data_IF_702693565415
#
_entry.id   IF_702693565415
#
_cell.length_a   1.000
_cell.length_b   1.000
_cell.length_c   1.000
_cell.angle_alpha   90.00
_cell.angle_beta   90.00
_cell.angle_gamma   90.00
#
_symmetry.space_group_name_H-M   'P 1'
#
loop_
_entity.id
_entity.type
_entity.pdbx_description
1 polymer ?
#
# COMPACT_ATOMS: atom_id res chain seq x y z
N UNK A 1 40.92 45.53 67.15
CA UNK A 1 41.17 46.01 66.26
C UNK A 1 41.83 45.70 64.58
N UNK A 2 40.86 45.73 64.13
CA UNK A 2 41.44 45.54 62.35
C UNK A 2 41.77 44.33 61.75
N UNK A 3 40.59 43.70 61.04
CA UNK A 3 40.83 42.93 59.98
C UNK A 3 41.47 43.01 58.44
N UNK A 4 42.78 41.80 58.52
CA UNK A 4 43.37 41.61 57.10
C UNK A 4 43.18 40.40 56.50
N UNK A 5 41.84 39.88 56.16
CA UNK A 5 41.86 38.73 55.07
C UNK A 5 42.67 39.40 54.02
N UNK A 6 43.33 38.12 53.02
CA UNK A 6 44.10 38.57 52.61
C UNK A 6 43.56 37.20 51.55
N UNK A 7 42.48 37.35 51.23
CA UNK A 7 42.09 36.48 50.02
C UNK A 7 42.73 36.47 48.80
N UNK A 8 43.27 35.42 48.17
CA UNK A 8 43.65 35.67 46.70
C UNK A 8 45.58 35.22 46.42
N UNK A 9 45.69 33.83 46.03
CA UNK A 9 46.01 33.93 44.56
C UNK A 9 45.45 32.49 43.78
N UNK A 10 44.65 32.91 43.68
CA UNK A 10 44.28 31.81 42.13
C UNK A 10 45.41 31.67 41.41
N UNK A 11 46.88 31.14 41.59
CA UNK A 11 47.60 31.00 40.68
C UNK A 11 48.01 29.41 40.33
N UNK A 12 48.13 28.71 39.36
CA UNK A 12 48.59 27.49 38.73
C UNK A 12 47.31 26.37 38.70
N UNK A 13 46.55 26.75 37.94
CA UNK A 13 45.91 25.59 37.08
C UNK A 13 46.85 24.90 36.22
N UNK A 14 47.22 23.72 36.26
CA UNK A 14 47.62 22.30 35.47
C UNK A 14 49.23 22.05 35.45
N UNK A 15 49.82 22.02 36.31
CA UNK A 15 50.99 20.93 36.15
C UNK A 15 51.15 19.47 36.66
N UNK A 16 50.93 18.95 35.35
CA UNK A 16 50.65 17.23 35.73
C UNK A 16 52.80 17.07 35.74
N UNK A 17 52.67 16.53 37.15
CA UNK A 17 53.87 16.42 36.96
C UNK A 17 54.22 15.95 39.05
N UNK A 18 54.28 14.85 39.06
CA UNK A 18 55.31 14.27 39.95
C UNK A 18 54.54 14.02 41.08
N UNK A 19 53.40 13.49 41.79
CA UNK A 19 53.15 12.91 43.16
C UNK A 19 52.84 11.09 42.88
N UNK A 20 54.26 10.10 43.27
CA UNK A 20 54.45 9.33 43.86
C UNK A 20 53.92 9.44 45.46
N UNK A 21 52.48 9.43 45.69
CA UNK A 21 51.87 9.14 47.29
C UNK A 21 51.00 7.75 47.35
N UNK A 22 51.53 7.15 47.67
CA UNK A 22 51.09 5.28 48.53
C UNK A 22 49.92 5.83 49.42
N UNK A 23 49.31 6.58 49.21
CA UNK A 23 47.89 6.68 50.29
C UNK A 23 46.53 6.30 50.02
N UNK A 24 46.06 5.15 51.03
CA UNK A 24 45.07 4.17 50.37
C UNK A 24 43.71 4.94 50.42
N UNK A 25 43.21 4.32 49.70
CA UNK A 25 41.55 4.15 49.16
C UNK A 25 41.31 3.71 48.22
N UNK A 26 40.33 2.67 48.03
CA UNK A 26 39.74 1.51 46.44
C UNK A 26 38.91 2.83 46.28
N UNK A 27 38.33 3.61 45.10
CA UNK A 27 37.80 4.16 44.15
C UNK A 27 37.90 3.59 43.20
N UNK A 28 36.41 2.63 43.06
CA UNK A 28 36.16 1.43 41.81
C UNK A 28 36.47 2.20 40.69
N UNK A 29 37.29 1.61 39.88
CA UNK A 29 38.18 2.09 38.56
C UNK A 29 36.84 2.24 37.60
N UNK A 30 37.03 3.45 36.90
CA UNK A 30 36.41 4.13 35.56
C UNK A 30 35.50 2.71 34.65
N UNK A 31 34.48 2.30 34.95
CA UNK A 31 34.08 1.73 33.99
C UNK A 31 34.38 1.91 32.64
N UNK A 32 35.37 1.83 31.76
CA UNK A 32 35.77 1.70 30.41
C UNK A 32 34.63 0.96 30.04
N UNK A 33 33.75 1.96 29.41
CA UNK A 33 32.61 1.51 28.56
C UNK A 33 33.08 1.45 27.02
N UNK A 34 34.58 1.35 26.92
CA UNK A 34 34.87 0.90 25.36
C UNK A 34 34.99 -0.35 25.39
N UNK A 35 33.60 -0.91 25.32
CA UNK A 35 33.26 -1.86 24.39
C UNK A 35 32.29 -2.36 24.40
N UNK A 36 31.09 -1.50 23.71
CA UNK A 36 30.08 -1.76 23.27
C UNK A 36 30.13 -1.98 21.11
N UNK A 37 31.04 -2.39 20.57
CA UNK A 37 31.34 -2.93 19.33
C UNK A 37 30.57 -4.59 19.64
N UNK A 38 29.25 -4.36 19.58
CA UNK A 38 28.63 -6.01 19.39
C UNK A 38 27.54 -6.51 20.35
N UNK A 39 26.65 -5.54 20.96
CA UNK A 39 25.26 -6.24 21.23
C UNK A 39 24.21 -6.09 20.23
N UNK A 40 24.75 -6.85 19.15
CA UNK A 40 22.93 -7.52 18.61
C UNK A 40 22.84 -6.77 17.44
N UNK A 41 23.26 -6.94 16.42
CA UNK A 41 22.79 -7.10 14.77
C UNK A 41 22.24 -8.14 14.64
N UNK A 42 20.70 -7.70 14.83
CA UNK A 42 19.29 -8.77 14.55
C UNK A 42 18.66 -7.72 13.48
N UNK A 43 18.02 -8.26 12.35
CA UNK A 43 17.16 -7.53 11.69
C UNK A 43 15.94 -7.43 12.29
N UNK A 44 15.15 -6.58 13.58
CA UNK A 44 14.25 -6.71 14.23
C UNK A 44 13.86 -5.76 14.45
N UNK A 45 12.78 -4.90 13.46
CA UNK A 45 12.22 -3.59 14.29
C UNK A 45 11.89 -3.08 15.16
N UNK A 46 12.41 -1.72 15.56
CA UNK A 46 11.89 -0.39 15.86
C UNK A 46 11.29 -0.26 14.63
N UNK A 47 10.06 -0.43 14.22
CA UNK A 47 9.32 0.28 13.39
C UNK A 47 8.41 1.45 14.35
N UNK A 48 9.11 2.20 13.85
CA UNK A 48 8.96 3.68 14.16
C UNK A 48 7.29 4.04 13.72
N UNK A 49 6.52 4.24 14.44
CA UNK A 49 4.95 4.36 13.92
C UNK A 49 4.84 5.26 12.69
N UNK A 50 6.42 6.21 12.32
CA UNK A 50 6.07 7.18 10.75
C UNK A 50 6.52 6.19 9.97
N UNK A 51 7.23 5.41 9.76
CA UNK A 51 7.95 4.49 9.32
C UNK A 51 6.44 3.26 8.44
N UNK A 52 5.54 3.22 9.96
CA UNK A 52 4.30 2.05 9.50
C UNK A 52 3.28 2.98 8.64
N UNK A 53 3.24 4.21 9.08
CA UNK A 53 2.37 5.43 8.65
C UNK A 53 2.94 5.71 7.12
N UNK A 54 4.17 5.90 6.96
CA UNK A 54 4.69 5.81 5.48
C UNK A 54 4.62 4.43 4.69
N UNK A 55 4.65 3.59 4.89
CA UNK A 55 3.96 2.12 4.30
C UNK A 55 2.68 2.55 4.24
N UNK A 56 2.40 2.72 5.33
CA UNK A 56 0.38 2.73 4.53
C UNK A 56 0.35 3.72 3.71
N UNK A 57 0.90 4.95 3.10
CA UNK A 57 0.84 5.88 2.41
C UNK A 57 1.97 5.35 1.11
N UNK A 58 3.00 4.28 1.17
CA UNK A 58 3.67 4.17 -0.37
C UNK A 58 2.71 2.63 -0.52
N UNK A 59 1.18 2.31 -0.15
CA UNK A 59 0.71 1.34 -1.05
C UNK A 59 0.23 1.46 -2.25
N UNK A 60 1.70 1.23 -3.28
CA UNK A 60 1.16 1.60 -4.63
C UNK A 60 0.42 0.83 -5.25
N UNK A 61 -1.17 1.76 -5.09
CA UNK A 61 -2.49 1.02 -5.68
C UNK A 61 -2.35 0.68 -7.13
N UNK A 62 -1.24 0.49 -8.12
CA UNK A 62 -0.80 0.15 -9.33
C UNK A 62 -1.19 1.15 -10.00
N UNK A 63 -1.79 0.78 -11.72
CA UNK A 63 -1.58 1.90 -12.28
C UNK A 63 -3.37 2.37 -12.39
N UNK A 64 -3.62 3.64 -11.66
CA UNK A 64 -5.28 4.00 -11.82
C UNK A 64 -5.16 4.92 -12.68
N UNK A 65 -4.21 5.59 -13.59
CA UNK A 65 -4.53 6.71 -14.55
C UNK A 65 -5.81 6.25 -15.60
N UNK A 66 -6.12 5.06 -15.76
CA UNK A 66 -7.56 4.46 -17.08
C UNK A 66 -8.52 5.08 -16.12
N UNK A 67 -8.75 4.78 -14.85
CA UNK A 67 -9.67 4.94 -13.82
C UNK A 67 -10.98 6.50 -13.92
N UNK A 68 -10.68 7.61 -14.27
CA UNK A 68 -11.56 8.80 -14.44
C UNK A 68 -10.91 9.54 -15.37
N UNK A 69 -10.54 9.24 -16.68
CA UNK A 69 -9.62 9.85 -17.56
C UNK A 69 -10.53 10.78 -18.39
N UNK A 70 -11.99 10.83 -17.97
CA UNK A 70 -12.67 11.98 -18.87
C UNK A 70 -14.06 11.45 -20.29
N UNK A 71 -13.76 10.36 -20.93
CA UNK A 71 -14.01 9.24 -21.52
C UNK A 71 -14.46 7.78 -21.25
N UNK A 72 -14.98 7.76 -19.78
CA UNK A 72 -15.00 6.37 -18.70
C UNK A 72 -13.65 6.36 -19.02
N UNK A 73 -13.69 5.78 -17.58
CA UNK A 73 -12.67 5.14 -16.99
C UNK A 73 -12.50 3.54 -17.15
N UNK A 74 -11.51 2.62 -17.54
CA UNK A 74 -11.51 1.38 -18.23
C UNK A 74 -11.06 0.65 -17.20
N UNK A 75 -11.98 -0.57 -16.87
CA UNK A 75 -10.99 -1.40 -15.64
C UNK A 75 -10.76 -3.11 -16.54
N UNK A 76 -9.14 -3.64 -16.40
CA UNK A 76 -8.94 -4.52 -16.78
C UNK A 76 -9.17 -5.56 -16.62
N UNK A 77 -10.21 -6.55 -17.18
CA UNK A 77 -10.61 -8.05 -16.69
C UNK A 77 -9.34 -9.26 -16.76
N UNK A 78 -9.54 -10.07 -16.13
CA UNK A 78 -8.30 -11.41 -15.76
C UNK A 78 -7.95 -11.32 -17.18
N UNK A 79 -9.06 -12.00 -17.80
CA UNK A 79 -9.37 -12.70 -19.14
C UNK A 79 -8.65 -11.64 -20.29
N UNK A 80 -8.41 -10.58 -19.76
CA UNK A 80 -7.53 -8.98 -20.64
C UNK A 80 -8.65 -8.53 -21.21
N UNK A 81 -9.70 -8.46 -21.39
CA UNK A 81 -10.74 -7.38 -21.38
C UNK A 81 -11.09 -6.42 -21.33
N UNK A 82 -11.82 -5.54 -21.71
CA UNK A 82 -11.70 -3.45 -20.78
C UNK A 82 -13.24 -3.53 -20.92
N UNK A 83 -13.58 -3.37 -19.17
CA UNK A 83 -14.68 -2.80 -18.78
C UNK A 83 -14.71 -1.92 -18.41
N UNK A 84 -16.53 -0.90 -19.36
CA UNK A 84 -16.17 0.45 -18.88
C UNK A 84 -17.89 1.08 -18.87
N UNK A 85 -17.83 2.16 -18.18
CA UNK A 85 -18.89 2.54 -17.92
C UNK A 85 -19.44 3.76 -19.07
N UNK A 86 -20.51 3.53 -19.86
CA UNK A 86 -20.75 4.49 -20.54
C UNK A 86 -22.45 5.04 -20.56
N UNK A 87 -22.91 5.59 -21.04
CA UNK A 87 -24.18 6.29 -20.89
C UNK A 87 -25.65 6.04 -20.44
N UNK A 88 -25.49 4.34 -21.32
CA UNK A 88 -26.36 3.58 -21.43
C UNK A 88 -26.19 2.64 -20.49
N UNK A 89 -25.20 2.27 -20.06
CA UNK A 89 -24.96 1.12 -19.14
C UNK A 89 -23.46 0.83 -19.01
N UNK A 90 -23.01 -0.64 -18.66
CA UNK A 90 -21.92 -1.13 -18.70
C UNK A 90 -21.52 -2.18 -19.99
N UNK A 91 -20.81 -1.43 -20.63
CA UNK A 91 -19.69 -2.33 -21.88
C UNK A 91 -18.73 -2.94 -21.70
N UNK A 92 -18.24 -4.29 -21.84
CA UNK A 92 -17.05 -5.01 -21.80
C UNK A 92 -16.71 -5.40 -23.20
N UNK A 93 -15.34 -5.33 -23.81
CA UNK A 93 -14.68 -5.33 -25.08
C UNK A 93 -13.74 -6.45 -24.67
N UNK A 94 -13.41 -7.53 -25.51
CA UNK A 94 -12.64 -9.05 -25.43
C UNK A 94 -12.00 -9.00 -26.50
N UNK A 95 -11.29 -9.47 -25.74
CA UNK A 95 -9.76 -9.74 -26.47
C UNK A 95 -10.40 -10.47 -28.35
N UNK A 96 -10.87 -11.45 -28.24
CA UNK A 96 -11.19 -12.13 -29.34
C UNK A 96 -12.25 -10.74 -30.45
N UNK A 97 -12.36 -9.78 -30.15
CA UNK A 97 -13.02 -8.73 -30.77
C UNK A 97 -14.54 -8.80 -30.91
N UNK A 98 -15.37 -9.48 -29.86
CA UNK A 98 -16.28 -9.14 -29.41
C UNK A 98 -16.99 -8.59 -28.49
N UNK A 99 -17.81 -8.21 -28.16
CA UNK A 99 -18.05 -6.84 -27.05
C UNK A 99 -19.57 -7.26 -26.37
N UNK A 100 -19.59 -7.13 -24.85
CA UNK A 100 -21.02 -6.68 -24.05
C UNK A 100 -21.80 -5.59 -24.13
N UNK A 101 -22.33 -5.46 -24.23
CA UNK A 101 -23.53 -4.10 -23.41
C UNK A 101 -24.48 -4.90 -22.44
N UNK A 102 -24.50 -4.40 -21.56
CA UNK A 102 -25.55 -4.44 -20.37
C UNK A 102 -26.18 -2.90 -20.25
N UNK A 103 -27.73 -2.79 -20.83
CA UNK A 103 -28.75 -1.84 -20.59
C UNK A 103 -29.28 -1.00 -19.11
N UNK A 104 -28.82 -1.09 -18.09
CA UNK A 104 -29.13 -1.09 -16.64
C UNK A 104 -30.66 -0.39 -16.55
N UNK A 105 -31.74 0.30 -17.88
CA UNK A 105 -32.91 0.20 -17.80
C UNK A 105 -33.76 -0.48 -17.88
N UNK A 106 -33.55 -1.45 -18.87
CA UNK A 106 -34.39 -2.72 -19.88
C UNK A 106 -33.45 -3.79 -18.51
N UNK A 107 -32.28 -4.14 -18.28
CA UNK A 107 -31.97 -4.95 -17.51
C UNK A 107 -31.93 -6.25 -18.92
N UNK A 108 -31.46 -5.74 -19.74
CA UNK A 108 -31.20 -6.88 -21.13
C UNK A 108 -29.22 -6.45 -21.43
N UNK A 109 -28.92 -7.72 -21.34
CA UNK A 109 -27.53 -7.67 -22.01
C UNK A 109 -27.53 -8.49 -23.31
N UNK A 110 -26.22 -7.44 -24.36
CA UNK A 110 -26.25 -7.96 -26.02
C UNK A 110 -24.77 -8.21 -25.43
N UNK A 111 -24.81 -9.22 -26.76
CA UNK A 111 -23.43 -9.41 -27.08
C UNK A 111 -23.43 -9.57 -28.49
N UNK A 112 -22.42 -8.58 -29.14
CA UNK A 112 -21.96 -8.90 -30.75
C UNK A 112 -20.28 -9.32 -30.58
N UNK A 113 -20.71 -10.79 -31.51
CA UNK A 113 -19.58 -11.59 -31.32
C UNK A 113 -18.59 -11.35 -32.66
N UNK A 114 -17.42 -11.93 -32.55
CA UNK A 114 -16.24 -11.20 -33.81
C UNK A 114 -16.95 -11.26 -34.84
N UNK A 115 -17.88 -11.87 -35.15
CA UNK A 115 -18.54 -12.17 -37.09
C UNK A 115 -19.38 -10.94 -37.29
N UNK A 116 -19.70 -10.59 -35.95
CA UNK A 116 -20.39 -9.45 -36.17
C UNK A 116 -22.14 -9.66 -35.81
N UNK A 117 -22.63 -11.15 -35.30
CA UNK A 117 -23.76 -11.55 -34.70
C UNK A 117 -24.21 -10.97 -33.75
N UNK A 118 -25.35 -10.84 -33.33
CA UNK A 118 -25.96 -10.42 -32.18
C UNK A 118 -26.76 -11.37 -31.29
N UNK A 119 -26.41 -11.51 -29.97
CA UNK A 119 -27.41 -12.18 -29.06
C UNK A 119 -27.95 -11.21 -28.12
N UNK A 120 -29.10 -11.52 -27.42
CA UNK A 120 -29.79 -10.40 -26.45
C UNK A 120 -30.22 -11.48 -25.36
N UNK A 121 -30.15 -11.00 -24.21
CA UNK A 121 -30.59 -12.05 -23.27
C UNK A 121 -31.43 -10.91 -21.99
N UNK A 122 -32.65 -11.29 -21.96
CA UNK A 122 -32.64 -10.42 -20.35
C UNK A 122 -32.09 -10.89 -19.64
N UNK A 123 -32.11 -9.81 -18.30
CA UNK A 123 -31.03 -10.47 -16.95
C UNK A 123 -31.87 -10.39 -16.00
N UNK A 124 -33.37 -9.95 -16.09
CA UNK A 124 -34.16 -9.12 -14.87
C UNK A 124 -35.41 -10.24 -14.40
N UNK A 125 -35.01 -11.71 -14.77
CA UNK A 125 -35.29 -12.49 -14.23
C UNK A 125 -34.70 -13.58 -13.38
N UNK A 126 -33.33 -13.24 -12.73
CA UNK A 126 -32.24 -14.07 -12.66
C UNK A 126 -31.60 -14.72 -13.76
N UNK A 127 -31.72 -14.36 -14.90
CA UNK A 127 -31.00 -15.38 -15.93
C UNK A 127 -29.30 -15.46 -15.81
N UNK A 128 -28.49 -15.87 -16.54
CA UNK A 128 -27.21 -16.11 -16.34
C UNK A 128 -26.92 -16.26 -18.15
N UNK A 129 -25.96 -15.24 -18.35
CA UNK A 129 -24.84 -15.81 -19.78
C UNK A 129 -23.29 -15.51 -18.71
N UNK A 130 -23.13 -16.91 -20.31
CA UNK A 130 -21.94 -17.33 -20.78
C UNK A 130 -21.52 -16.51 -21.36
N UNK A 131 -20.32 -15.35 -21.22
CA UNK A 131 -19.89 -14.28 -21.83
C UNK A 131 -18.81 -15.52 -22.63
N UNK A 132 -18.57 -14.62 -24.02
CA UNK A 132 -17.05 -14.91 -24.83
C UNK A 132 -15.97 -15.30 -24.49
N UNK A 133 -15.44 -14.73 -23.28
CA UNK A 133 -14.21 -14.99 -22.30
C UNK A 133 -14.51 -15.96 -21.50
N UNK A 134 -15.77 -17.16 -21.34
CA UNK A 134 -16.09 -17.66 -20.75
C UNK A 134 -16.38 -17.42 -18.87
N UNK A 135 -15.73 -16.11 -18.72
CA UNK A 135 -16.98 -15.12 -17.43
C UNK A 135 -18.37 -15.76 -17.46
N UNK A 136 -19.76 -15.65 -16.38
CA UNK A 136 -20.51 -16.01 -16.28
C UNK A 136 -21.12 -14.65 -15.89
N UNK A 137 -21.73 -13.97 -16.44
CA UNK A 137 -22.63 -12.69 -15.73
C UNK A 137 -24.16 -12.83 -15.57
N UNK A 138 -24.64 -12.16 -14.12
CA UNK A 138 -25.99 -12.66 -13.59
C UNK A 138 -26.45 -10.88 -13.02
N UNK A 139 -27.45 -11.20 -13.03
CA UNK A 139 -28.28 -9.45 -12.71
C UNK A 139 -28.75 -10.31 -11.15
N UNK A 140 -28.51 -10.04 -9.98
CA UNK A 140 -28.98 -10.50 -8.75
C UNK A 140 -30.58 -9.68 -8.11
N UNK A 141 -31.44 -10.51 -7.56
CA UNK A 141 -32.53 -9.66 -6.92
C UNK A 141 -32.11 -8.32 -6.65
N UNK A 142 -30.90 -7.53 -5.60
CA UNK A 142 -30.24 -6.42 -4.86
C UNK A 142 -30.09 -5.84 -6.05
N UNK A 143 -30.16 -5.87 -7.50
CA UNK A 143 -29.61 -5.05 -8.37
C UNK A 143 -28.47 -5.30 -9.35
N UNK A 144 -27.41 -5.81 -8.32
CA UNK A 144 -25.95 -6.31 -8.58
C UNK A 144 -25.95 -6.97 -10.28
N UNK A 145 -25.72 -6.28 -11.12
CA UNK A 145 -24.45 -7.14 -12.05
C UNK A 145 -23.14 -8.01 -11.43
N UNK A 146 -23.35 -9.06 -11.56
CA UNK A 146 -22.12 -9.95 -10.84
C UNK A 146 -21.56 -10.76 -12.22
N UNK A 147 -20.15 -10.47 -12.48
CA UNK A 147 -19.62 -11.21 -13.10
C UNK A 147 -18.48 -12.45 -12.85
N UNK A 148 -18.86 -13.54 -12.84
CA UNK A 148 -17.42 -14.59 -12.23
C UNK A 148 -16.46 -14.99 -13.50
N UNK A 149 -15.48 -14.65 -13.35
CA UNK A 149 -14.20 -15.00 -14.54
C UNK A 149 -14.02 -16.39 -14.21
N UNK A 150 -13.49 -17.22 -15.11
CA UNK A 150 -12.93 -18.72 -15.15
C UNK A 150 -11.94 -18.85 -14.24
N UNK A 151 -10.99 -17.95 -14.08
CA UNK A 151 -10.11 -18.42 -12.34
C UNK A 151 -11.46 -18.21 -11.07
N UNK A 152 -12.38 -17.55 -10.88
CA UNK A 152 -12.83 -17.74 -9.90
C UNK A 152 -13.00 -16.35 -9.76
N UNK A 153 -12.43 -15.14 -9.69
CA UNK A 153 -12.25 -13.87 -9.42
C UNK A 153 -13.66 -13.49 -9.67
N UNK A 154 -14.11 -12.13 -9.13
CA UNK A 154 -15.66 -11.51 -9.38
C UNK A 154 -15.48 -9.85 -9.30
#
# INVERSE_FOLDING_TARGET
NAVTEKLGNLGDVNNPGDANNPGGGPMPVTSNLGNLGGLNGGPGSTRNPNDAANQAITENLGNLGDLNNGAGGSLDTPTGGKTQLDSSGLTTDFPDGSSISFDKDSGILTTTHPDGSVTTQDLGDGARVTNPDGSVTSLGDDGKLTTTFPDGTT
#
